data_IF_461823948226
#
_entry.id   IF_461823948226
#
_cell.length_a   1.000
_cell.length_b   1.000
_cell.length_c   1.000
_cell.angle_alpha   90.00
_cell.angle_beta   90.00
_cell.angle_gamma   90.00
#
_symmetry.space_group_name_H-M   'P 1'
#
loop_
_entity.id
_entity.type
_entity.pdbx_description
1 polymer ?
#
# COMPACT_ATOMS: atom_id res chain seq x y z
N UNK A 1 7.44 5.65 25.67
CA UNK A 1 5.97 5.57 25.20
C UNK A 1 6.42 5.01 24.26
N UNK A 2 5.61 3.60 24.33
CA UNK A 2 5.90 2.12 23.70
C UNK A 2 5.80 1.90 21.88
N UNK A 3 6.71 1.59 21.34
CA UNK A 3 6.86 1.95 20.17
C UNK A 3 5.74 0.47 19.63
N UNK A 4 4.67 0.89 18.52
CA UNK A 4 4.05 0.11 17.83
C UNK A 4 4.40 -0.82 17.33
N UNK A 5 5.20 -1.76 17.99
CA UNK A 5 5.42 -2.79 16.96
C UNK A 5 4.29 -3.65 16.04
N UNK A 6 3.20 -3.32 16.52
CA UNK A 6 2.18 -3.95 15.70
C UNK A 6 2.12 -3.59 14.40
N UNK A 7 2.34 -2.05 14.38
CA UNK A 7 1.88 -1.06 13.76
C UNK A 7 3.26 -1.27 12.34
N UNK A 8 3.88 -1.77 12.69
CA UNK A 8 5.54 -1.92 11.87
C UNK A 8 4.73 -3.63 11.19
N UNK A 9 4.64 -4.35 12.03
CA UNK A 9 4.28 -5.62 11.77
C UNK A 9 3.22 -5.69 10.56
N UNK A 10 2.12 -4.81 11.04
CA UNK A 10 0.56 -4.65 9.92
C UNK A 10 1.50 -3.97 8.43
N UNK A 11 2.09 -3.32 8.91
CA UNK A 11 3.18 -2.35 7.37
C UNK A 11 3.70 -3.57 6.53
N UNK A 12 4.13 -4.11 7.03
CA UNK A 12 5.08 -5.48 6.56
C UNK A 12 4.58 -6.50 6.24
N UNK A 13 3.58 -7.02 6.90
CA UNK A 13 2.94 -8.09 6.80
C UNK A 13 1.47 -7.50 5.44
N UNK A 14 1.14 -5.98 5.15
CA UNK A 14 0.09 -5.73 4.33
C UNK A 14 1.26 -5.74 2.96
N UNK A 15 2.23 -5.16 3.08
CA UNK A 15 3.51 -4.79 2.22
C UNK A 15 3.32 -6.19 1.12
N UNK A 16 4.20 -7.29 2.34
CA UNK A 16 3.97 -8.31 1.51
C UNK A 16 3.12 -9.51 0.56
N UNK A 17 1.66 -8.90 1.69
CA UNK A 17 0.44 -9.55 0.93
C UNK A 17 0.42 -8.87 -0.11
N UNK A 18 0.41 -7.73 -0.52
CA UNK A 18 -0.09 -7.08 -1.44
C UNK A 18 0.80 -7.89 -2.86
N UNK A 19 1.90 -7.96 -2.53
CA UNK A 19 3.19 -7.96 -3.56
C UNK A 19 3.13 -9.55 -3.84
N UNK A 20 2.66 -10.24 -3.40
CA UNK A 20 2.23 -11.56 -3.23
C UNK A 20 0.93 -12.08 -4.17
N UNK A 21 0.17 -10.93 -3.68
CA UNK A 21 -0.93 -11.23 -4.79
C UNK A 21 -0.47 -11.21 -5.90
N UNK A 22 -0.36 -9.99 -5.85
CA UNK A 22 0.19 -9.12 -7.56
C UNK A 22 1.00 -9.55 -8.25
N UNK A 23 1.55 -10.64 -7.45
CA UNK A 23 3.16 -11.47 -8.22
C UNK A 23 2.50 -11.92 -10.00
N UNK A 24 3.34 -11.39 -10.77
CA UNK A 24 2.94 -11.97 -12.18
C UNK A 24 1.91 -11.26 -12.64
N UNK A 25 1.06 -10.14 -12.32
CA UNK A 25 0.42 -9.56 -12.80
C UNK A 25 0.86 -8.14 -13.53
N UNK A 26 0.76 -7.96 -14.58
CA UNK A 26 0.64 -7.07 -14.94
C UNK A 26 -0.55 -6.14 -14.65
N UNK A 27 -0.84 -4.80 -15.17
CA UNK A 27 -1.44 -3.51 -14.90
C UNK A 27 -3.30 -3.84 -15.91
N UNK A 28 -3.01 -4.66 -17.06
CA UNK A 28 -4.50 -5.45 -17.50
C UNK A 28 -4.98 -6.18 -16.59
N UNK A 29 -3.99 -6.87 -16.64
CA UNK A 29 -4.89 -8.28 -15.53
C UNK A 29 -5.53 -7.82 -13.99
N UNK A 30 -4.37 -7.12 -13.67
CA UNK A 30 -4.88 -6.38 -12.65
C UNK A 30 -6.01 -5.55 -12.50
N UNK A 31 -6.51 -4.64 -13.36
CA UNK A 31 -7.43 -4.24 -13.94
C UNK A 31 -8.88 -5.15 -14.24
N UNK A 32 -8.57 -5.89 -14.47
CA UNK A 32 -9.47 -7.15 -14.84
C UNK A 32 -9.75 -8.24 -13.70
N UNK A 33 -8.80 -8.13 -12.83
CA UNK A 33 -9.55 -8.81 -11.69
C UNK A 33 -9.99 -8.17 -10.64
N UNK A 34 -11.38 -8.41 -10.35
CA UNK A 34 -11.74 -7.77 -9.51
C UNK A 34 -11.86 -8.07 -8.12
N UNK A 35 -11.62 -9.72 -7.91
CA UNK A 35 -11.04 -10.14 -6.73
C UNK A 35 -9.38 -9.64 -6.44
N UNK A 36 -8.83 -9.56 -7.30
CA UNK A 36 -7.24 -9.04 -6.62
C UNK A 36 -7.39 -6.98 -6.59
N UNK A 37 -8.61 -6.28 -7.16
CA UNK A 37 -8.71 -5.26 -6.45
C UNK A 37 -9.15 -5.05 -5.87
N UNK A 38 -9.85 -5.92 -5.01
CA UNK A 38 -10.76 -5.66 -3.52
C UNK A 38 -10.04 -6.29 -2.63
N UNK A 39 -9.12 -7.25 -2.61
CA UNK A 39 -8.17 -7.65 -1.98
C UNK A 39 -6.95 -6.27 -1.82
N UNK A 40 -6.61 -6.64 -2.90
CA UNK A 40 -5.29 -5.16 -2.81
C UNK A 40 -5.81 -4.05 -2.06
N UNK A 41 -7.07 -3.40 -2.95
CA UNK A 41 -7.58 -2.29 -2.15
C UNK A 41 -8.20 -2.58 -0.28
N UNK A 42 -8.12 -3.07 -0.11
CA UNK A 42 -7.91 -3.74 1.45
C UNK A 42 -6.81 -3.37 1.85
N UNK A 43 -5.75 -4.03 1.77
CA UNK A 43 -4.30 -4.16 2.10
C UNK A 43 -3.39 -2.92 2.19
N UNK A 44 -3.67 -2.09 0.68
CA UNK A 44 -2.98 -0.91 0.94
C UNK A 44 -3.87 -0.05 1.56
N UNK A 45 -5.04 0.18 1.93
CA UNK A 45 -5.61 0.84 2.99
C UNK A 45 -5.38 0.29 4.12
N UNK A 46 -5.20 -0.80 4.91
CA UNK A 46 -3.84 -1.10 6.36
C UNK A 46 -2.92 -0.27 5.92
N UNK A 47 -2.13 -1.17 5.26
CA UNK A 47 -0.88 -0.65 4.94
C UNK A 47 -0.83 1.48 4.81
N UNK A 48 -1.57 1.76 4.14
CA UNK A 48 -1.43 3.76 4.43
C UNK A 48 -1.93 3.73 5.85
N UNK A 49 -3.26 3.52 6.59
CA UNK A 49 -3.65 3.94 7.75
C UNK A 49 -2.18 3.47 8.83
N UNK A 50 -1.82 2.74 8.50
CA UNK A 50 -0.56 2.04 9.98
C UNK A 50 0.27 2.70 8.97
N UNK A 51 0.87 3.44 8.28
CA UNK A 51 2.15 4.12 7.65
C UNK A 51 1.51 5.43 8.39
N UNK A 52 0.54 5.95 8.42
CA UNK A 52 0.30 7.41 8.89
C UNK A 52 0.81 7.48 10.43
N UNK A 53 0.29 6.44 10.85
CA UNK A 53 0.74 6.02 12.46
C UNK A 53 1.65 5.87 13.28
N UNK A 54 2.63 5.30 12.31
CA UNK A 54 3.96 5.36 12.49
C UNK A 54 4.95 6.45 13.23
N UNK A 55 5.15 6.60 14.54
CA UNK A 55 5.94 7.65 14.72
C UNK A 55 7.19 8.12 13.80
N UNK A 56 8.06 9.63 13.73
CA UNK A 56 8.70 10.12 13.00
C UNK A 56 9.85 9.25 12.71
N UNK A 57 10.49 8.64 14.42
CA UNK A 57 11.36 7.34 14.62
C UNK A 57 11.41 6.34 13.39
N UNK A 58 10.46 5.35 13.54
CA UNK A 58 9.88 4.45 12.72
C UNK A 58 9.58 4.65 10.90
N UNK A 59 9.50 5.67 11.15
CA UNK A 59 9.18 6.43 9.45
C UNK A 59 10.70 6.03 8.98
N UNK A 60 11.83 6.57 9.64
CA UNK A 60 13.42 6.84 8.35
C UNK A 60 13.53 5.24 8.51
N UNK A 61 12.76 4.16 8.88
CA UNK A 61 13.24 2.92 8.17
C UNK A 61 12.32 2.71 6.96
N UNK A 62 11.97 3.61 6.43
CA UNK A 62 11.10 3.66 5.14
C UNK A 62 11.24 5.04 4.76
N UNK A 63 12.57 5.34 4.48
CA UNK A 63 12.51 6.50 3.98
C UNK A 63 13.12 6.42 2.53
N UNK A 64 12.32 5.15 1.35
CA UNK A 64 12.74 5.52 -0.06
C UNK A 64 11.10 5.42 -0.41
N UNK A 65 9.95 5.36 0.95
CA UNK A 65 8.96 5.45 0.53
C UNK A 65 8.44 6.84 0.16
N UNK A 66 7.79 6.81 -0.67
CA UNK A 66 7.17 8.31 -1.56
C UNK A 66 5.86 8.82 0.06
N UNK A 67 6.08 9.24 0.52
CA UNK A 67 5.53 9.59 1.92
C UNK A 67 4.53 10.36 1.72
N UNK A 68 4.25 11.35 0.41
CA UNK A 68 3.57 12.13 0.37
C UNK A 68 2.40 11.80 -0.53
N UNK A 69 2.74 10.80 -1.49
CA UNK A 69 1.70 9.83 -2.02
C UNK A 69 1.01 8.67 -1.38
N UNK A 70 1.71 8.56 -0.42
CA UNK A 70 1.65 7.24 0.54
C UNK A 70 0.52 8.17 1.14
N UNK A 71 0.53 9.12 1.78
CA UNK A 71 -0.10 10.05 3.05
C UNK A 71 -1.65 10.26 1.60
N UNK A 72 -1.38 10.73 0.53
CA UNK A 72 -2.53 10.73 -0.37
C UNK A 72 -3.27 9.65 -1.00
N UNK A 73 -2.96 8.40 -0.28
CA UNK A 73 -3.88 7.33 -0.87
C UNK A 73 -5.28 6.82 -0.01
N UNK A 74 -5.23 7.11 1.30
CA UNK A 74 -7.12 7.33 1.99
C UNK A 74 -7.96 7.83 1.48
N UNK A 75 -7.56 9.11 0.53
CA UNK A 75 -8.69 9.93 0.27
C UNK A 75 -8.83 9.38 -1.20
N UNK A 76 -8.04 8.64 -2.02
CA UNK A 76 -8.30 8.56 -3.12
C UNK A 76 -8.91 6.76 -2.91
N UNK A 77 -8.64 6.45 -2.13
CA UNK A 77 -9.17 5.25 -2.46
C UNK A 77 -10.95 5.28 -1.95
N UNK A 78 -11.00 6.74 -1.46
CA UNK A 78 -12.83 6.83 -1.60
C UNK A 78 -13.29 7.89 -2.67
N UNK A 79 -12.44 7.52 -3.74
CA UNK A 79 -12.83 8.64 -4.40
C UNK A 79 -13.48 7.89 -6.12
N UNK A 80 -13.50 7.76 -7.10
CA UNK A 80 -13.87 7.43 -8.02
C UNK A 80 -13.55 6.00 -8.47
N UNK A 81 -13.44 4.92 -9.13
CA UNK A 81 -13.75 3.54 -8.94
C UNK A 81 -11.85 3.65 -10.21
N UNK A 82 -11.73 4.51 -10.71
CA UNK A 82 -10.52 4.82 -12.15
C UNK A 82 -9.56 5.61 -11.55
N UNK A 83 -9.86 6.66 -10.48
CA UNK A 83 -8.88 7.43 -9.57
C UNK A 83 -8.06 5.79 -8.22
N UNK A 84 -9.65 5.41 -8.01
CA UNK A 84 -8.81 4.01 -6.92
C UNK A 84 -8.21 3.28 -7.71
N UNK A 85 -8.34 2.85 -8.76
CA UNK A 85 -7.15 1.84 -9.41
C UNK A 85 -6.24 2.07 -9.37
N UNK A 86 -6.15 3.28 -10.04
CA UNK A 86 -4.89 3.89 -10.56
C UNK A 86 -4.18 4.13 -9.33
N UNK A 87 -4.40 4.02 -7.71
CA UNK A 87 -3.76 4.44 -6.71
C UNK A 87 -3.18 2.79 -6.04
N UNK A 88 -4.26 2.08 -6.85
CA UNK A 88 -4.16 1.10 -6.08
C UNK A 88 -2.81 0.27 -7.21
N UNK A 89 -2.68 0.76 -8.23
CA UNK A 89 -1.94 -0.40 -8.72
C UNK A 89 -0.25 0.43 -8.90
N UNK A 90 -0.75 1.92 -8.48
CA UNK A 90 0.66 2.87 -8.11
C UNK A 90 1.58 2.10 -6.97
N UNK A 91 0.23 1.89 -5.75
CA UNK A 91 1.48 1.01 -4.66
C UNK A 91 1.76 -0.27 -4.73
N UNK A 92 1.16 -1.18 -5.83
CA UNK A 92 1.46 -2.11 -6.38
C UNK A 92 3.27 -1.74 -6.82
N UNK A 93 3.19 -0.91 -7.68
CA UNK A 93 4.84 -0.92 -8.52
C UNK A 93 5.89 -0.07 -7.54
N UNK A 94 5.30 0.76 -6.60
CA UNK A 94 6.27 1.68 -5.73
C UNK A 94 6.44 -0.02 -4.87
N UNK A 95 5.81 -0.42 -4.41
CA UNK A 95 6.44 -1.82 -3.44
C UNK A 95 7.26 -3.24 -4.08
N UNK A 96 7.22 -2.93 -5.49
CA UNK A 96 8.05 -3.96 -6.20
C UNK A 96 8.55 -3.30 -6.78
N UNK A 97 9.32 -2.05 -7.03
CA UNK A 97 10.20 -1.44 -7.22
C UNK A 97 11.71 -2.40 -7.02
N UNK A 98 12.90 -2.90 -7.70
CA UNK A 98 13.98 -3.09 -7.65
C UNK A 98 14.80 -2.04 -7.10
N UNK A 99 16.07 -2.45 -5.64
CA UNK A 99 16.58 -1.72 -5.33
C UNK A 99 17.80 -1.77 -6.41
#
# INVERSE_FOLDING_TARGET
MIIPAALLANVINAGTDILTLAEGMDESEFLRSRLARVEIGRLVGVMAINLADLPDAQRQLFAELDWTTWRAIPEQLNTDPATRDEALWFAIRALSRPR
#
